data_IF_592763635965
#
_entry.id   IF_592763635965
#
_cell.length_a   1.000
_cell.length_b   1.000
_cell.length_c   1.000
_cell.angle_alpha   90.00
_cell.angle_beta   90.00
_cell.angle_gamma   90.00
#
_symmetry.space_group_name_H-M   'P 1'
#
loop_
_entity.id
_entity.type
_entity.pdbx_description
1 polymer ?
#
# COMPACT_ATOMS: atom_id res chain seq x y z
N UNK A 1 -9.98 16.87 -0.16
CA UNK A 1 -8.55 16.42 0.17
C UNK A 1 -8.95 15.07 1.38
N UNK A 2 -9.06 14.01 1.03
CA UNK A 2 -9.63 12.79 1.78
C UNK A 2 -8.92 12.91 3.60
N UNK A 3 -9.82 13.42 4.36
CA UNK A 3 -9.15 13.68 5.62
C UNK A 3 -9.08 12.08 6.25
N UNK A 4 -9.57 11.37 5.70
CA UNK A 4 -9.34 9.45 6.05
C UNK A 4 -7.76 9.17 6.01
N UNK A 5 -7.33 9.99 4.81
CA UNK A 5 -5.88 8.99 4.74
C UNK A 5 -5.20 9.76 5.63
N UNK A 6 -5.16 11.18 5.88
CA UNK A 6 -3.88 12.29 6.91
C UNK A 6 -4.73 11.11 8.11
N UNK A 7 -5.71 11.24 8.37
CA UNK A 7 -6.24 10.36 10.04
C UNK A 7 -5.38 9.36 9.91
N UNK A 8 -5.51 8.08 9.04
CA UNK A 8 -5.21 6.95 8.97
C UNK A 8 -4.00 6.94 8.95
N UNK A 9 -2.91 7.62 8.81
CA UNK A 9 -1.38 8.10 8.61
C UNK A 9 -1.02 8.63 9.65
N UNK A 10 -1.39 9.61 10.26
CA UNK A 10 -1.58 10.18 11.59
C UNK A 10 -1.81 9.18 13.18
N UNK A 11 -2.65 8.84 12.54
CA UNK A 11 -3.09 7.44 13.79
C UNK A 11 -1.81 6.60 14.14
N UNK A 12 -1.57 6.14 12.57
CA UNK A 12 -0.19 5.05 12.36
C UNK A 12 0.74 5.18 12.44
N UNK A 13 1.20 6.72 13.13
CA UNK A 13 2.63 7.41 12.97
C UNK A 13 3.53 7.28 11.86
N UNK A 14 2.42 7.08 10.49
CA UNK A 14 3.16 7.19 9.31
C UNK A 14 3.63 8.54 8.66
N UNK A 15 4.82 8.97 9.00
CA UNK A 15 5.43 9.52 8.20
C UNK A 15 5.99 10.35 7.23
N UNK A 16 5.89 10.39 6.18
CA UNK A 16 6.26 9.99 4.49
C UNK A 16 6.63 11.85 3.84
N UNK A 17 7.68 11.78 3.59
CA UNK A 17 8.33 13.27 2.70
C UNK A 17 7.98 12.97 1.65
N UNK A 18 7.60 13.98 0.55
CA UNK A 18 7.53 14.00 -0.76
C UNK A 18 6.59 13.02 -1.19
N UNK A 19 5.41 12.74 -0.45
CA UNK A 19 4.28 11.80 -1.06
C UNK A 19 3.87 12.26 -2.23
N UNK A 20 3.64 10.92 -2.92
CA UNK A 20 3.28 10.85 -4.53
C UNK A 20 1.88 10.04 -4.28
N UNK A 21 0.86 10.46 -4.95
CA UNK A 21 -0.27 9.77 -4.81
C UNK A 21 -0.08 9.62 -6.43
N UNK A 22 -0.09 7.97 -6.56
CA UNK A 22 -0.05 7.16 -7.77
C UNK A 22 -1.65 6.76 -8.26
N UNK A 23 -1.90 6.84 -9.10
CA UNK A 23 -3.24 5.83 -9.53
C UNK A 23 -3.23 4.21 -9.93
N UNK A 24 -3.89 3.52 -9.39
CA UNK A 24 -3.75 1.96 -9.69
C UNK A 24 -4.12 1.84 -11.00
N UNK A 25 -4.85 2.44 -11.68
CA UNK A 25 -5.51 2.57 -12.71
C UNK A 25 -4.41 2.32 -14.25
N UNK A 26 -3.09 3.40 -13.23
CA UNK A 26 -2.27 3.19 -14.53
C UNK A 26 -1.06 1.75 -14.55
N UNK A 27 -1.34 0.99 -13.37
CA UNK A 27 -0.57 -0.34 -13.27
C UNK A 27 -1.93 -1.33 -13.23
N UNK A 28 -2.96 -1.22 -12.91
CA UNK A 28 -4.10 -2.28 -12.80
C UNK A 28 -5.37 -2.11 -13.58
N UNK A 29 -6.36 -2.75 -14.02
CA UNK A 29 -7.52 -2.26 -14.04
C UNK A 29 -8.44 -2.15 -12.98
N UNK A 30 -8.19 -2.44 -11.59
CA UNK A 30 -8.80 -2.17 -10.27
C UNK A 30 -8.75 -0.95 -9.76
N UNK A 31 -10.25 -0.53 -10.14
CA UNK A 31 -10.01 1.19 -9.42
C UNK A 31 -10.16 1.72 -7.55
N UNK A 32 -10.14 -0.02 -6.96
CA UNK A 32 -10.52 0.29 -5.28
C UNK A 32 -9.18 0.45 -4.52
N UNK A 33 -7.99 0.65 -5.26
CA UNK A 33 -7.13 0.95 -4.52
C UNK A 33 -6.23 1.90 -4.79
N UNK A 34 -5.92 3.22 -3.69
CA UNK A 34 -4.94 4.22 -3.69
C UNK A 34 -3.85 3.93 -3.78
N UNK A 35 -2.54 4.36 -4.16
CA UNK A 35 -1.25 4.51 -3.96
C UNK A 35 -0.74 5.78 -3.38
N UNK A 36 0.00 5.26 -2.46
CA UNK A 36 0.85 6.16 -1.91
C UNK A 36 2.22 6.21 -2.01
N UNK A 37 3.07 6.78 -2.74
CA UNK A 37 4.62 6.53 -2.54
C UNK A 37 5.44 8.02 -2.47
N UNK A 38 6.64 7.19 -0.68
CA UNK A 38 6.76 8.94 -0.62
C UNK A 38 8.21 7.91 0.46
N UNK A 39 9.13 9.18 0.96
CA UNK A 39 10.27 8.67 1.76
C UNK A 39 9.97 8.60 3.39
N UNK A 40 10.44 7.61 4.13
CA UNK A 40 9.89 8.15 5.37
C UNK A 40 11.21 8.35 6.11
N UNK A 41 10.96 8.85 7.19
CA UNK A 41 11.78 9.39 8.17
C UNK A 41 13.20 9.12 8.17
N UNK A 42 13.42 8.04 8.20
CA UNK A 42 14.85 7.27 8.01
C UNK A 42 15.22 6.92 6.24
N UNK A 43 14.48 7.80 5.45
CA UNK A 43 15.12 8.49 3.72
C UNK A 43 14.93 7.27 3.37
N UNK A 44 13.65 6.21 3.64
CA UNK A 44 13.68 5.17 3.16
C UNK A 44 12.19 5.06 2.33
N UNK A 45 12.37 4.77 0.36
CA UNK A 45 11.40 5.00 -0.11
C UNK A 45 10.51 3.74 0.60
N UNK A 46 8.78 4.15 0.67
CA UNK A 46 7.84 3.76 1.33
C UNK A 46 6.72 3.65 0.15
N UNK A 47 6.19 2.47 0.15
CA UNK A 47 4.65 2.25 -0.67
C UNK A 47 3.54 2.04 -0.21
N UNK A 48 2.67 2.61 0.12
CA UNK A 48 1.31 2.57 0.97
C UNK A 48 0.15 2.27 -0.07
N UNK A 49 -0.24 1.27 -0.06
CA UNK A 49 -1.19 0.86 -0.83
C UNK A 49 -2.31 1.07 0.59
N UNK A 50 -3.88 2.15 -0.43
CA UNK A 50 -5.06 1.80 0.49
C UNK A 50 -5.90 1.59 -0.15
N UNK A 51 -6.74 -0.01 0.21
CA UNK A 51 -7.97 -0.35 -0.50
C UNK A 51 -8.83 -0.15 0.79
N UNK A 52 -10.06 0.45 0.02
CA UNK A 52 -11.55 0.81 0.46
C UNK A 52 -12.65 -0.23 -0.47
N UNK A 53 -12.73 -1.53 0.46
CA UNK A 53 -13.23 -2.56 -0.46
C UNK A 53 -13.83 -3.20 0.73
N UNK A 54 -15.10 -4.01 0.39
CA UNK A 54 -15.75 -4.63 1.72
C UNK A 54 -15.30 -6.31 1.67
N UNK A 55 -14.48 -6.51 0.51
CA UNK A 55 -14.61 -7.47 0.08
C UNK A 55 -13.10 -8.35 0.63
N UNK A 56 -13.16 -9.59 0.69
CA UNK A 56 -12.09 -10.28 1.79
C UNK A 56 -11.07 -10.06 0.55
N UNK A 57 -9.93 -9.70 0.87
CA UNK A 57 -8.56 -10.17 0.14
C UNK A 57 -7.85 -11.28 -0.02
N UNK A 58 -8.23 -11.61 -1.31
CA UNK A 58 -7.56 -13.27 -1.86
C UNK A 58 -6.01 -13.30 -2.23
N UNK A 59 -5.25 -14.05 -2.22
CA UNK A 59 -4.10 -14.58 -2.73
C UNK A 59 -3.84 -13.78 -4.03
N UNK A 60 -4.49 -14.24 -5.14
CA UNK A 60 -4.93 -13.68 -6.32
C UNK A 60 -4.89 -11.97 -6.24
N UNK A 61 -5.21 -11.22 -5.85
CA UNK A 61 -4.87 -9.86 -5.15
C UNK A 61 -3.61 -9.50 -4.65
N UNK A 62 -3.42 -10.23 -4.15
CA UNK A 62 -2.13 -9.94 -3.13
C UNK A 62 -0.93 -10.01 -4.32
N UNK A 63 -1.24 -11.56 -5.34
CA UNK A 63 0.05 -11.57 -6.17
C UNK A 63 -0.14 -10.10 -7.03
N UNK A 64 -0.95 -9.65 -7.59
CA UNK A 64 -1.24 -8.51 -8.30
C UNK A 64 -0.32 -7.10 -7.49
N UNK A 65 -1.10 -6.96 -6.60
CA UNK A 65 0.06 -6.28 -5.38
C UNK A 65 1.30 -5.76 -5.66
N UNK A 66 1.96 -7.22 -5.81
CA UNK A 66 3.42 -7.53 -5.23
C UNK A 66 4.00 -7.32 -7.04
N UNK A 67 3.27 -7.46 -8.07
CA UNK A 67 3.57 -7.12 -9.25
C UNK A 67 4.01 -5.44 -9.30
N UNK A 68 2.71 -4.87 -9.05
CA UNK A 68 2.49 -3.59 -9.24
C UNK A 68 3.87 -2.88 -7.95
N UNK A 69 4.31 -3.43 -7.26
CA UNK A 69 5.60 -2.89 -6.57
C UNK A 69 6.60 -3.07 -7.28
N UNK A 70 7.02 -4.24 -7.85
CA UNK A 70 8.01 -4.00 -8.87
C UNK A 70 8.10 -2.90 -10.27
N UNK A 71 6.81 -3.35 -10.98
CA UNK A 71 6.71 -1.94 -11.65
C UNK A 71 6.97 -0.43 -11.03
N UNK A 72 5.99 -0.11 -9.68
CA UNK A 72 6.87 0.94 -9.52
C UNK A 72 8.04 1.55 -8.80
N UNK A 73 9.25 0.26 -8.79
CA UNK A 73 10.25 0.58 -8.54
C UNK A 73 10.87 0.47 -9.44
N UNK A 74 10.86 -0.42 -10.79
CA UNK A 74 11.29 0.10 -12.22
C UNK A 74 10.68 1.32 -12.52
N UNK A 75 9.87 1.55 -12.48
CA UNK A 75 9.45 2.58 -13.03
C UNK A 75 9.74 4.36 -12.38
N UNK A 76 10.09 4.28 -11.22
CA UNK A 76 10.93 5.16 -10.37
C UNK A 76 12.19 5.04 -10.45
N UNK A 77 12.84 3.84 -10.68
CA UNK A 77 14.06 3.31 -10.48
C UNK A 77 14.21 3.60 -8.73
N UNK A 78 13.81 3.18 -8.29
CA UNK A 78 14.10 3.22 -6.71
C UNK A 78 13.81 1.92 -6.03
N UNK A 79 14.84 1.46 -5.02
CA UNK A 79 14.24 0.17 -4.15
C UNK A 79 13.50 0.39 -3.22
N UNK A 80 12.46 0.35 -3.14
CA UNK A 80 11.49 0.03 -2.24
C UNK A 80 11.41 -0.61 -1.13
N UNK A 81 12.30 0.06 0.24
CA UNK A 81 12.18 -0.87 0.97
C UNK A 81 11.07 -1.03 2.15
N UNK A 82 9.82 -0.46 2.14
CA UNK A 82 9.27 -0.43 2.82
C UNK A 82 7.35 -0.76 2.17
N UNK A 83 6.86 -1.72 2.33
CA UNK A 83 5.25 -1.80 1.95
C UNK A 83 4.20 -2.29 2.56
N UNK A 84 3.38 -1.11 3.05
CA UNK A 84 2.51 -0.80 3.77
C UNK A 84 0.83 -1.07 3.06
N UNK A 85 -0.08 -1.97 3.49
CA UNK A 85 -1.23 -2.54 3.59
C UNK A 85 -2.21 -1.63 4.19
N UNK A 86 -3.10 -1.00 3.75
CA UNK A 86 -4.02 -0.36 4.76
C UNK A 86 -5.41 -1.04 3.96
N UNK A 87 -6.20 -1.88 4.55
CA UNK A 87 -7.03 -2.60 4.42
C UNK A 87 -8.48 -2.36 5.33
N UNK A 88 -10.24 -2.25 4.92
CA UNK A 88 -11.28 -2.38 5.60
C UNK A 88 -11.75 -3.81 5.75
N UNK A 89 -11.22 -4.54 5.39
CA UNK A 89 -12.11 -6.02 5.32
C UNK A 89 -11.20 -7.37 5.67
N UNK A 90 -12.05 -8.54 5.61
CA UNK A 90 -10.73 -9.51 5.96
C UNK A 90 -10.13 -9.79 4.84
N UNK A 91 -8.52 -10.45 5.83
CA UNK A 91 -7.19 -10.44 5.19
C UNK A 91 -7.23 -12.28 5.06
N UNK A 92 -6.84 -13.06 3.85
CA UNK A 92 -6.80 -14.40 4.16
C UNK A 92 -5.19 -14.42 4.95
N UNK A 93 -5.27 -15.30 6.29
CA UNK A 93 -4.25 -15.37 7.01
C UNK A 93 -2.72 -15.93 6.54
N UNK A 94 -2.78 -16.67 5.23
CA UNK A 94 -2.34 -17.19 4.38
C UNK A 94 -1.09 -16.09 4.13
N UNK A 95 -1.48 -14.95 3.43
CA UNK A 95 -1.02 -13.55 3.01
C UNK A 95 -0.24 -13.24 4.23
N UNK A 96 -0.60 -12.93 5.11
CA UNK A 96 0.22 -12.35 6.01
C UNK A 96 1.33 -13.08 6.87
N UNK A 97 0.96 -14.43 6.78
CA UNK A 97 2.16 -16.02 6.76
C UNK A 97 2.97 -15.40 5.83
N UNK A 98 2.78 -15.30 4.79
CA UNK A 98 3.86 -15.17 3.64
C UNK A 98 4.16 -13.90 3.71
N UNK A 99 3.86 -13.10 3.94
CA UNK A 99 4.79 -11.31 3.56
C UNK A 99 4.89 -10.82 4.86
N UNK A 100 6.04 -11.09 5.40
CA UNK A 100 6.78 -10.53 6.90
C UNK A 100 7.14 -9.54 6.49
N UNK A 101 7.60 -8.79 4.88
CA UNK A 101 8.17 -7.39 4.82
C UNK A 101 7.12 -6.55 4.57
N UNK A 102 5.84 -6.76 4.52
CA UNK A 102 4.62 -5.83 4.00
C UNK A 102 4.19 -5.93 6.04
N UNK A 103 3.63 -4.14 6.08
CA UNK A 103 3.10 -4.04 7.18
C UNK A 103 1.42 -3.94 6.81
N UNK A 104 0.73 -4.45 7.54
CA UNK A 104 -0.40 -5.03 7.54
C UNK A 104 -1.23 -3.65 8.41
N UNK A 105 -2.46 -2.96 7.99
CA UNK A 105 -2.88 -2.14 8.98
C UNK A 105 -4.45 -2.46 8.40
N UNK A 106 -5.25 -2.40 9.64
CA UNK A 106 -6.44 -2.80 9.30
C UNK A 106 -6.80 -1.33 10.25
N UNK A 107 -7.92 -0.90 9.11
CA UNK A 107 -8.64 0.54 9.41
C UNK A 107 -10.16 0.13 9.20
N UNK A 108 -10.56 -0.39 10.29
CA UNK A 108 -12.09 -0.57 10.47
C UNK A 108 -13.03 0.19 11.03
#
# INVERSE_FOLDING_TARGET
>A
MDNQICEIFNANKILLKNLKTLNFSDFSKRRSYQLFFGIDKNNFYTLVFFRNAKSKLLKKEFEELFDICKLIETKFDTNIKKHILFYNSQICSKIITQTKDWKFHAFM
#
